data_IF_944199825976
#
_entry.id   IF_944199825976
#
_cell.length_a   1.000
_cell.length_b   1.000
_cell.length_c   1.000
_cell.angle_alpha   90.00
_cell.angle_beta   90.00
_cell.angle_gamma   90.00
#
_symmetry.space_group_name_H-M   'P 1'
#
loop_
_entity.id
_entity.type
_entity.pdbx_description
1 polymer ?
#
# COMPACT_ATOMS: atom_id res chain seq x y z
N UNK A 1 -20.85 58.20 0.80
CA UNK A 1 -20.41 57.37 -0.67
C UNK A 1 -19.00 56.81 -0.32
N UNK A 2 -18.85 55.55 -0.53
CA UNK A 2 -17.47 54.90 -0.14
C UNK A 2 -16.64 55.08 -1.47
N UNK A 3 -15.38 55.58 -1.67
CA UNK A 3 -15.01 55.80 -2.75
C UNK A 3 -13.55 54.87 -2.74
N UNK A 4 -13.51 54.32 -3.88
CA UNK A 4 -12.02 53.43 -3.70
C UNK A 4 -10.64 54.36 -4.04
N UNK A 5 -9.71 54.61 -3.02
CA UNK A 5 -8.52 55.51 -3.42
C UNK A 5 -7.21 54.36 -3.97
N UNK A 6 -6.24 54.99 -4.35
CA UNK A 6 -4.94 54.46 -4.56
C UNK A 6 -3.88 55.79 -4.47
N UNK A 7 -3.17 55.47 -2.93
CA UNK A 7 -2.18 56.38 -2.41
C UNK A 7 -0.74 55.74 -2.26
N UNK A 8 0.10 56.36 -3.07
CA UNK A 8 1.37 56.51 -2.68
C UNK A 8 1.81 56.83 -1.27
N UNK A 9 2.01 56.08 -0.19
CA UNK A 9 2.82 56.19 0.83
C UNK A 9 3.97 56.88 1.19
N UNK A 10 4.46 57.67 0.99
CA UNK A 10 5.23 58.80 1.70
C UNK A 10 7.19 58.12 0.90
N UNK A 11 8.04 59.21 1.09
CA UNK A 11 9.29 58.86 0.38
C UNK A 11 10.02 57.40 0.79
N UNK A 12 9.48 56.74 1.39
CA UNK A 12 10.24 55.31 2.23
C UNK A 12 9.55 54.35 1.77
N UNK A 13 8.68 54.02 1.58
CA UNK A 13 7.84 53.56 1.02
C UNK A 13 7.29 52.78 0.06
N UNK A 14 7.74 52.26 -0.76
CA UNK A 14 7.44 51.66 -2.55
C UNK A 14 6.14 50.67 -2.70
N UNK A 15 5.17 51.21 -1.92
CA UNK A 15 4.08 50.08 -1.63
C UNK A 15 2.69 50.67 -2.48
N UNK A 16 1.92 50.23 -3.11
CA UNK A 16 0.72 50.79 -4.07
C UNK A 16 -0.17 49.75 -2.43
N UNK A 17 -1.50 51.09 -2.11
CA UNK A 17 -2.05 50.53 -1.24
C UNK A 17 -3.51 50.47 -1.88
N UNK A 18 -4.58 49.84 -1.51
CA UNK A 18 -6.18 50.02 -2.20
C UNK A 18 -7.07 49.56 -0.55
N UNK A 19 -7.64 50.87 -0.89
CA UNK A 19 -8.65 50.81 1.16
C UNK A 19 -9.87 51.52 0.45
N UNK A 20 -10.97 51.28 1.71
CA UNK A 20 -12.17 52.03 1.10
C UNK A 20 -12.23 52.81 2.76
N UNK A 21 -12.61 54.47 2.05
CA UNK A 21 -13.02 55.42 2.83
C UNK A 21 -14.07 55.07 4.24
N UNK A 22 -13.12 55.17 5.48
CA UNK A 22 -13.73 55.06 6.52
C UNK A 22 -13.35 54.27 7.22
N UNK A 23 -12.24 53.01 6.80
CA UNK A 23 -11.78 52.09 7.59
C UNK A 23 -10.36 51.77 7.25
N UNK A 24 -9.72 52.48 8.59
CA UNK A 24 -8.05 52.35 8.17
C UNK A 24 -7.67 51.11 8.35
N UNK A 25 -8.79 50.20 8.11
CA UNK A 25 -8.18 48.34 9.15
C UNK A 25 -8.39 47.54 7.95
N UNK A 26 -8.81 47.95 6.87
CA UNK A 26 -8.94 46.97 5.63
C UNK A 26 -7.97 47.61 4.46
N UNK A 27 -6.83 46.71 4.33
CA UNK A 27 -5.80 47.42 3.10
C UNK A 27 -5.15 45.92 2.28
N UNK A 28 -5.16 46.03 0.86
CA UNK A 28 -4.42 45.55 0.23
C UNK A 28 -3.19 46.21 0.18
N UNK A 29 -2.04 45.56 0.53
CA UNK A 29 -0.53 46.37 0.22
C UNK A 29 0.37 45.39 -0.51
N UNK A 30 0.63 45.89 -1.78
CA UNK A 30 1.73 45.19 -2.59
C UNK A 30 2.81 46.02 -2.29
N UNK A 31 4.20 45.45 -1.69
CA UNK A 31 4.99 46.45 -1.53
C UNK A 31 6.17 45.05 -2.38
N UNK A 32 7.59 45.97 -2.13
CA UNK A 32 9.21 45.76 -2.33
C UNK A 32 9.62 45.57 -0.86
N UNK A 33 9.63 44.37 -0.51
CA UNK A 33 10.09 44.37 0.95
C UNK A 33 11.38 44.04 1.08
N UNK A 34 12.35 43.76 0.02
CA UNK A 34 13.21 43.79 0.46
C UNK A 34 14.44 45.46 -0.54
N UNK A 35 15.12 46.04 -0.28
CA UNK A 35 16.02 47.00 -0.81
C UNK A 35 17.40 46.18 -1.78
N UNK A 36 16.93 45.05 -1.79
CA UNK A 36 18.63 44.35 -3.05
C UNK A 36 17.69 43.74 -3.82
N UNK A 37 16.18 43.14 -3.44
CA UNK A 37 15.46 41.91 -3.90
C UNK A 37 14.32 42.22 -4.54
N UNK A 38 13.90 41.95 -5.82
CA UNK A 38 12.28 42.31 -6.23
C UNK A 38 11.57 41.03 -5.34
N UNK A 39 10.91 41.29 -4.07
CA UNK A 39 10.14 40.75 -3.45
C UNK A 39 8.65 41.08 -3.34
N UNK A 40 7.62 40.34 -4.01
CA UNK A 40 6.09 40.91 -3.82
C UNK A 40 5.48 39.98 -2.69
N UNK A 41 5.31 40.96 -1.85
CA UNK A 41 4.05 40.32 -0.37
C UNK A 41 2.74 40.76 -0.60
N UNK A 42 1.92 40.01 -0.37
CA UNK A 42 0.34 40.17 0.40
C UNK A 42 0.04 40.26 1.53
N UNK A 43 -0.05 41.41 2.40
CA UNK A 43 -0.79 41.39 3.80
C UNK A 43 -1.94 41.56 3.87
N UNK A 44 -2.90 40.81 4.27
CA UNK A 44 -3.90 41.06 5.58
C UNK A 44 -3.43 41.48 6.72
N UNK A 45 -4.57 43.30 6.90
CA UNK A 45 -4.19 43.72 7.87
C UNK A 45 -5.81 43.44 8.76
N UNK A 46 -5.45 43.14 9.88
CA UNK A 46 -7.37 43.11 10.82
C UNK A 46 -6.78 43.64 11.99
N UNK A 47 -7.97 44.64 12.33
CA UNK A 47 -7.17 45.50 13.53
C UNK A 47 -6.27 45.72 14.66
N UNK A 48 -5.88 47.08 14.12
CA UNK A 48 -4.84 48.00 14.91
C UNK A 48 -3.73 47.56 15.21
N UNK A 49 -3.11 46.46 14.76
CA UNK A 49 -1.91 45.19 14.61
C UNK A 49 -1.61 45.79 13.31
N UNK A 50 -0.36 46.13 12.96
CA UNK A 50 0.20 45.70 11.29
C UNK A 50 0.54 44.66 11.27
N UNK A 51 -0.13 43.37 11.44
CA UNK A 51 0.87 42.14 11.09
C UNK A 51 1.78 42.26 10.05
N UNK A 52 3.08 42.11 10.81
CA UNK A 52 4.27 41.95 9.91
C UNK A 52 4.44 40.44 9.23
N UNK A 53 3.39 39.47 9.09
CA UNK A 53 3.43 38.89 8.40
C UNK A 53 2.39 38.73 7.35
N UNK A 54 3.37 38.68 5.70
CA UNK A 54 2.87 38.18 4.67
C UNK A 54 2.70 37.17 4.42
N UNK A 55 0.84 37.16 4.18
CA UNK A 55 0.43 36.08 4.23
C UNK A 55 0.70 35.37 2.33
N UNK A 56 1.11 35.94 1.96
CA UNK A 56 1.86 35.35 0.43
C UNK A 56 2.54 36.20 0.29
N UNK A 57 3.95 35.61 -0.14
CA UNK A 57 5.49 36.01 -0.52
C UNK A 57 5.74 35.60 -2.03
N UNK A 58 6.32 36.01 -3.11
CA UNK A 58 7.25 35.45 -4.10
C UNK A 58 8.62 36.01 -4.26
N UNK A 59 9.40 35.61 -4.20
CA UNK A 59 11.03 36.06 -3.87
C UNK A 59 11.39 35.94 -5.65
N UNK A 60 12.66 36.50 -5.65
CA UNK A 60 13.45 36.59 -6.97
C UNK A 60 13.48 35.06 -7.63
N UNK A 61 13.44 34.53 -7.21
CA UNK A 61 13.96 32.74 -7.72
C UNK A 61 12.68 32.15 -8.35
N UNK A 62 11.27 32.81 -8.24
CA UNK A 62 9.96 32.68 -8.24
C UNK A 62 9.21 31.86 -7.67
N UNK A 63 10.12 31.52 -5.68
CA UNK A 63 9.47 30.51 -4.76
C UNK A 63 8.47 31.67 -4.57
N UNK A 64 7.14 30.42 -3.83
CA UNK A 64 6.37 31.30 -3.19
C UNK A 64 6.06 30.71 -2.16
N UNK A 65 5.75 31.53 -0.95
CA UNK A 65 5.79 31.38 0.52
C UNK A 65 4.27 32.39 0.81
N UNK A 66 3.51 30.65 1.51
CA UNK A 66 2.46 31.38 2.07
C UNK A 66 2.41 31.17 3.76
N UNK A 67 2.42 32.46 4.09
CA UNK A 67 2.82 32.59 6.12
C UNK A 67 3.84 32.48 6.39
N UNK A 68 5.06 32.69 5.59
CA UNK A 68 6.55 32.82 5.62
C UNK A 68 7.29 33.97 4.64
N UNK A 69 8.21 34.70 4.61
CA UNK A 69 9.00 35.13 3.70
C UNK A 69 10.10 34.82 2.87
N UNK A 70 10.76 33.72 3.79
CA UNK A 70 11.77 33.19 3.17
C UNK A 70 10.87 31.38 3.01
N UNK A 71 10.57 31.66 1.33
CA UNK A 71 10.09 30.28 0.66
C UNK A 71 11.63 29.53 1.01
N UNK A 72 11.30 28.28 0.17
CA UNK A 72 12.43 26.86 -0.12
C UNK A 72 13.09 26.89 0.77
N UNK A 73 13.17 26.57 2.19
CA UNK A 73 13.73 26.34 4.07
C UNK A 73 14.37 25.23 3.41
N UNK A 74 13.84 24.14 2.63
CA UNK A 74 14.78 23.03 2.30
C UNK A 74 15.85 23.47 1.00
N UNK A 75 16.52 24.62 0.41
CA UNK A 75 17.06 24.88 -0.42
C UNK A 75 17.25 23.92 -1.75
N UNK A 76 16.09 23.16 -2.90
CA UNK A 76 15.79 22.89 -3.81
C UNK A 76 16.32 24.26 -4.88
N UNK A 77 16.81 23.59 -5.86
CA UNK A 77 16.79 24.60 -7.34
C UNK A 77 16.26 24.63 -8.22
N UNK A 78 14.74 24.25 -7.72
CA UNK A 78 13.86 24.86 -8.98
C UNK A 78 12.30 25.38 -8.06
N UNK A 79 11.49 25.82 -8.82
CA UNK A 79 10.17 26.44 -7.82
C UNK A 79 9.45 25.97 -6.70
N UNK A 80 9.87 26.43 -5.88
CA UNK A 80 9.05 25.95 -4.54
C UNK A 80 7.93 25.94 -4.24
N UNK A 81 6.30 25.91 -3.62
CA UNK A 81 5.76 26.36 -2.93
C UNK A 81 6.04 25.83 -1.57
N UNK A 82 5.97 26.77 -0.31
CA UNK A 82 6.16 27.23 1.18
C UNK A 82 5.29 27.37 1.88
N UNK A 83 4.25 26.45 2.45
CA UNK A 83 3.53 26.81 3.61
C UNK A 83 4.04 26.40 4.66
N UNK A 84 4.31 27.73 5.59
CA UNK A 84 5.31 28.08 6.98
C UNK A 84 4.30 28.80 8.10
N UNK A 85 3.55 28.37 8.97
CA UNK A 85 3.17 29.29 10.03
C UNK A 85 4.40 29.28 11.15
N UNK A 86 5.49 30.21 11.13
CA UNK A 86 6.56 30.38 12.43
C UNK A 86 6.45 30.83 13.96
N UNK A 87 5.47 30.14 14.25
CA UNK A 87 4.72 30.21 16.02
C UNK A 87 5.33 28.85 16.26
N UNK A 88 5.40 28.54 18.05
CA UNK A 88 5.54 27.58 18.56
C UNK A 88 3.74 27.31 18.47
N UNK A 89 3.34 26.18 18.36
CA UNK A 89 1.82 25.65 18.89
C UNK A 89 1.09 25.45 17.62
N UNK A 90 1.53 26.24 16.55
CA UNK A 90 0.39 26.49 15.10
C UNK A 90 0.81 25.75 14.07
N UNK A 91 -0.04 24.98 12.77
CA UNK A 91 0.36 24.33 12.08
C UNK A 91 0.36 25.01 11.02
N UNK A 92 0.69 24.49 9.73
CA UNK A 92 0.85 24.88 8.01
C UNK A 92 0.10 23.72 7.37
N UNK A 93 -1.08 23.72 6.68
CA UNK A 93 -1.62 22.79 6.31
C UNK A 93 -1.80 23.19 4.88
N UNK A 94 -2.14 22.56 3.71
CA UNK A 94 -2.74 22.40 2.34
C UNK A 94 -3.99 21.37 2.49
N UNK A 95 -4.95 22.55 2.28
CA UNK A 95 -6.29 22.30 2.11
C UNK A 95 -6.82 22.08 0.55
N UNK A 96 -7.19 21.08 0.75
CA UNK A 96 -7.95 20.84 -1.12
C UNK A 96 -9.03 20.31 -0.98
N UNK A 97 -10.11 20.80 -1.59
CA UNK A 97 -11.33 20.44 -1.71
C UNK A 97 -11.87 19.80 -3.05
N UNK A 98 -12.58 19.09 -3.41
CA UNK A 98 -13.51 18.28 -4.08
C UNK A 98 -14.64 18.56 -4.49
N UNK A 99 -15.46 18.31 -5.47
CA UNK A 99 -16.77 18.61 -5.62
C UNK A 99 -17.55 16.98 -5.20
N UNK A 100 -18.59 16.83 -4.46
CA UNK A 100 -19.31 15.58 -4.26
C UNK A 100 -19.97 15.26 -5.74
N UNK A 101 -19.27 13.94 -5.93
CA UNK A 101 -20.07 13.16 -6.45
C UNK A 101 -20.15 11.78 -6.13
N UNK A 102 -21.88 11.37 -6.58
CA UNK A 102 -22.45 10.57 -5.26
C UNK A 102 -22.28 9.27 -5.18
N UNK A 103 -21.36 8.78 -5.44
CA UNK A 103 -21.24 7.39 -5.22
C UNK A 103 -19.62 7.36 -4.80
N UNK A 104 -19.66 5.91 -3.70
CA UNK A 104 -18.42 5.49 -3.58
C UNK A 104 -17.52 4.72 -4.60
N UNK A 105 -15.83 5.49 -3.99
CA UNK A 105 -15.05 5.51 -5.42
C UNK A 105 -15.13 6.67 -6.23
N UNK A 106 -16.10 7.68 -6.11
CA UNK A 106 -15.80 8.74 -6.41
C UNK A 106 -14.42 10.05 -6.30
N UNK A 107 -14.05 10.56 -7.24
CA UNK A 107 -12.73 11.57 -7.16
C UNK A 107 -13.33 12.44 -6.18
N UNK A 108 -12.33 12.61 -5.30
CA UNK A 108 -12.31 13.56 -4.41
C UNK A 108 -11.77 15.15 -4.48
N UNK A 109 -10.73 15.71 -3.88
CA UNK A 109 -9.66 16.10 -4.05
C UNK A 109 -8.25 15.36 -4.54
N UNK A 110 -7.65 16.08 -5.49
CA UNK A 110 -6.59 15.35 -6.03
C UNK A 110 -4.79 16.37 -5.85
N UNK A 111 -4.20 15.94 -5.27
CA UNK A 111 -2.85 16.40 -5.88
C UNK A 111 -1.85 15.34 -6.82
N UNK A 112 -1.73 16.26 -8.35
CA UNK A 112 -1.02 15.25 -9.27
C UNK A 112 0.54 15.81 -9.30
N UNK A 113 1.08 14.58 -9.60
CA UNK A 113 2.22 14.53 -9.85
C UNK A 113 2.63 14.57 -11.46
N UNK A 114 2.87 15.92 -12.25
CA UNK A 114 3.08 15.58 -13.61
C UNK A 114 4.97 15.59 -14.08
N UNK A 115 4.98 15.23 -14.90
CA UNK A 115 6.35 15.01 -15.93
C UNK A 115 6.11 15.78 -17.04
N UNK A 116 7.46 16.40 -17.45
CA UNK A 116 7.33 17.18 -18.59
C UNK A 116 7.41 15.76 -19.74
N UNK A 117 6.34 15.39 -20.60
CA UNK A 117 6.41 14.42 -21.59
C UNK A 117 7.75 15.04 -22.65
N UNK A 118 9.03 14.39 -23.11
CA UNK A 118 9.31 15.00 -24.22
C UNK A 118 8.81 15.26 -25.60
N UNK A 119 9.61 16.14 -26.36
CA UNK A 119 8.28 16.92 -27.32
C UNK A 119 7.61 15.80 -28.17
N UNK A 120 6.33 15.72 -28.67
CA UNK A 120 5.06 14.62 -28.76
C UNK A 120 4.79 13.64 -28.07
N UNK A 121 5.04 13.47 -26.96
CA UNK A 121 4.16 12.32 -25.91
C UNK A 121 3.17 12.50 -25.57
N UNK A 122 2.39 12.73 -25.96
CA UNK A 122 0.68 12.82 -25.92
C UNK A 122 0.00 13.67 -24.69
N UNK A 123 -1.06 14.18 -24.52
CA UNK A 123 -1.43 15.00 -23.51
C UNK A 123 -1.30 15.24 -22.30
N UNK A 124 -1.83 13.15 -21.74
CA UNK A 124 -1.37 12.85 -20.40
C UNK A 124 -0.26 13.12 -19.82
N UNK A 125 0.16 13.89 -19.40
CA UNK A 125 1.53 14.12 -18.36
C UNK A 125 1.69 13.35 -16.66
N UNK A 126 0.37 13.26 -16.52
CA UNK A 126 0.80 12.77 -14.92
C UNK A 126 1.43 11.23 -14.66
N UNK A 127 2.59 11.28 -13.61
CA UNK A 127 3.37 9.89 -13.50
C UNK A 127 2.83 9.58 -11.71
N UNK A 128 2.28 10.18 -11.29
CA UNK A 128 1.65 9.98 -9.78
C UNK A 128 0.55 11.14 -9.52
N UNK A 129 -0.48 9.89 -8.31
CA UNK A 129 -1.41 10.82 -7.89
C UNK A 129 -1.47 10.91 -6.38
N UNK A 130 -2.10 11.38 -5.47
CA UNK A 130 -2.05 10.96 -4.25
C UNK A 130 -4.17 11.51 -4.39
N UNK A 131 -4.93 10.80 -3.92
CA UNK A 131 -6.10 11.46 -4.56
C UNK A 131 -7.08 11.13 -3.21
N UNK A 132 -7.76 12.45 -2.78
CA UNK A 132 -8.96 11.60 -2.23
C UNK A 132 -10.64 11.19 -2.94
N UNK A 133 -10.40 9.65 -2.17
CA UNK A 133 -11.73 8.66 -2.95
C UNK A 133 -13.06 9.39 -1.92
N UNK A 134 -14.13 9.36 -2.32
CA UNK A 134 -15.45 9.21 -1.36
C UNK A 134 -15.12 7.60 -1.14
N UNK A 135 -15.25 7.13 0.10
CA UNK A 135 -15.81 6.21 0.54
C UNK A 135 -16.39 6.23 2.08
N UNK A 136 -17.71 5.48 1.30
CA UNK A 136 -18.83 5.13 2.38
C UNK A 136 -19.15 6.53 2.85
N UNK A 137 -19.98 6.82 3.97
CA UNK A 137 -21.00 8.30 4.67
C UNK A 137 -20.39 9.25 4.15
N UNK A 138 -21.39 10.35 5.01
CA UNK A 138 -21.16 11.48 4.55
C UNK A 138 -19.74 12.02 5.46
N UNK A 139 -18.47 12.43 5.35
CA UNK A 139 -17.35 13.38 5.48
C UNK A 139 -16.60 12.11 5.55
N UNK A 140 -16.64 10.63 5.26
CA UNK A 140 -15.91 9.41 4.84
C UNK A 140 -14.86 9.52 3.59
N UNK A 141 -13.59 9.33 3.57
CA UNK A 141 -13.12 8.90 2.74
C UNK A 141 -11.99 8.62 2.48
N UNK A 142 -11.41 8.33 1.53
CA UNK A 142 -10.54 7.14 1.30
C UNK A 142 -9.04 8.23 1.04
N UNK A 143 -7.69 7.66 0.64
CA UNK A 143 -6.70 8.23 0.15
C UNK A 143 -6.27 6.76 -0.69
N UNK A 144 -5.99 7.03 -2.10
CA UNK A 144 -5.70 6.38 -2.92
C UNK A 144 -4.03 6.89 -3.49
N UNK A 145 -3.09 6.62 -4.15
CA UNK A 145 -1.96 6.19 -4.39
C UNK A 145 -1.44 5.78 -5.12
N UNK A 146 -1.92 6.25 -6.92
CA UNK A 146 -1.59 5.72 -7.82
C UNK A 146 0.17 6.19 -8.17
N UNK A 147 0.55 5.22 -8.91
CA UNK A 147 2.09 5.45 -9.52
C UNK A 147 1.71 4.70 -11.09
N UNK A 148 1.77 5.42 -11.99
CA UNK A 148 1.94 4.95 -13.71
C UNK A 148 3.01 4.89 -13.62
N UNK A 149 3.18 3.66 -14.87
CA UNK A 149 4.11 3.00 -15.73
C UNK A 149 3.64 2.68 -17.02
N UNK A 150 3.50 3.36 -18.14
CA UNK A 150 2.69 3.33 -19.24
C UNK A 150 1.38 3.29 -18.84
N UNK A 151 0.44 2.32 -19.58
CA UNK A 151 -1.25 2.03 -19.40
C UNK A 151 -1.33 2.31 -18.13
N UNK A 152 -0.79 1.75 -17.50
CA UNK A 152 -1.14 0.76 -16.11
C UNK A 152 -1.16 1.79 -15.11
N UNK A 153 -1.92 1.65 -14.18
CA UNK A 153 -1.69 2.16 -12.19
C UNK A 153 -1.69 1.05 -11.80
N UNK A 154 -0.80 1.52 -10.63
CA UNK A 154 0.02 0.46 -9.69
C UNK A 154 -1.20 1.44 -8.25
N UNK A 155 -1.68 0.63 -7.78
CA UNK A 155 -2.36 1.56 -6.35
C UNK A 155 -2.18 0.17 -5.19
N UNK A 156 -1.90 1.71 -4.85
CA UNK A 156 -2.04 1.33 -2.57
C UNK A 156 -3.13 2.03 -2.17
N UNK A 157 -4.17 1.99 -1.46
CA UNK A 157 -5.44 2.65 -1.45
C UNK A 157 -5.82 2.25 -0.04
N UNK A 158 -6.03 3.45 0.97
CA UNK A 158 -5.90 3.64 2.56
C UNK A 158 -7.78 3.85 2.30
N UNK A 159 -8.21 3.19 2.77
CA UNK A 159 -9.90 3.33 2.84
C UNK A 159 -10.36 4.39 4.65
N UNK A 160 -11.51 5.24 4.35
CA UNK A 160 -11.89 5.64 5.76
C UNK A 160 -11.96 4.67 6.90
N UNK A 161 -11.96 3.37 6.95
CA UNK A 161 -12.29 2.52 8.00
C UNK A 161 -10.90 2.44 8.02
N UNK A 162 -9.34 2.22 7.73
CA UNK A 162 -8.47 1.87 7.90
C UNK A 162 -8.14 0.74 7.41
N UNK A 163 -8.52 0.09 5.90
CA UNK A 163 -8.04 -0.43 5.45
C UNK A 163 -7.47 -0.26 4.30
N UNK A 164 -6.39 -1.27 4.11
CA UNK A 164 -5.07 -1.38 2.70
C UNK A 164 -5.60 -2.45 1.79
N UNK A 165 -5.38 -2.01 0.38
CA UNK A 165 -5.55 -2.17 -0.18
C UNK A 165 -4.10 -2.60 -1.14
N UNK A 166 -3.29 -3.41 -2.07
CA UNK A 166 -2.35 -3.18 -2.84
C UNK A 166 -2.89 -4.16 -4.02
N UNK A 167 -2.73 -3.14 -5.47
CA UNK A 167 -3.51 -3.91 -6.26
C UNK A 167 -4.80 -4.00 -6.77
N UNK A 168 -5.61 -3.34 -6.03
CA UNK A 168 -7.35 -2.91 -5.45
C UNK A 168 -7.34 -2.14 -4.66
N UNK A 169 -8.46 -1.64 -5.67
CA UNK A 169 -9.17 -0.15 -4.42
C UNK A 169 -10.21 -0.39 -3.32
N UNK A 170 -10.58 -1.78 -3.81
CA UNK A 170 -11.61 -2.32 -3.13
C UNK A 170 -11.05 -3.56 -2.23
N UNK A 171 -10.38 -3.38 -1.16
CA UNK A 171 -10.03 -4.62 -0.51
C UNK A 171 -10.79 -5.55 0.49
N UNK A 172 -11.95 -5.08 0.23
CA UNK A 172 -13.44 -5.89 0.59
C UNK A 172 -13.15 -5.88 1.79
N UNK A 173 -13.10 -7.25 2.17
CA UNK A 173 -13.43 -7.12 4.05
C UNK A 173 -12.39 -7.05 4.99
N UNK A 174 -11.12 -7.44 3.94
CA UNK A 174 -9.51 -7.86 4.95
C UNK A 174 -8.91 -6.23 4.85
N UNK A 175 -8.43 -5.98 5.97
CA UNK A 175 -7.79 -5.49 6.47
C UNK A 175 -6.59 -4.79 5.37
N UNK A 176 -5.97 -5.80 5.30
CA UNK A 176 -4.67 -5.94 4.21
C UNK A 176 -5.62 -6.97 3.28
N UNK A 177 -5.63 -6.48 1.51
CA UNK A 177 -5.52 -6.98 0.59
C UNK A 177 -4.95 -7.00 -0.41
N UNK A 178 -4.20 -7.71 -0.76
CA UNK A 178 -3.20 -7.60 -1.96
C UNK A 178 -3.93 -8.55 -3.28
N UNK A 179 -3.93 -8.54 -4.03
CA UNK A 179 -4.35 -8.98 -5.26
C UNK A 179 -3.20 -9.24 -5.60
N UNK A 180 -2.57 -10.11 -5.72
CA UNK A 180 -0.94 -10.72 -5.56
C UNK A 180 -0.42 -12.02 -4.63
N UNK A 181 0.70 -12.21 -4.28
CA UNK A 181 1.44 -13.03 -3.34
C UNK A 181 1.69 -11.99 -2.34
N UNK A 182 1.70 -12.77 -1.21
CA UNK A 182 2.17 -12.10 0.25
C UNK A 182 3.14 -13.25 1.13
N UNK A 183 3.73 -12.54 0.87
CA UNK A 183 5.04 -13.14 1.85
C UNK A 183 5.94 -12.08 3.20
N UNK A 184 5.64 -12.87 4.21
CA UNK A 184 6.18 -12.20 5.86
C UNK A 184 7.86 -12.76 5.69
N UNK A 185 8.11 -11.52 5.88
CA UNK A 185 10.32 -11.58 5.47
C UNK A 185 10.75 -11.64 6.89
N UNK A 186 10.41 -12.27 8.20
CA UNK A 186 10.82 -12.46 9.24
C UNK A 186 10.09 -13.31 10.03
N UNK A 187 10.60 -14.20 10.75
CA UNK A 187 10.36 -15.21 11.61
C UNK A 187 9.45 -15.40 12.68
N UNK A 188 8.19 -15.00 11.87
CA UNK A 188 7.20 -16.51 12.73
C UNK A 188 6.46 -16.71 11.57
N UNK A 189 6.34 -18.65 11.06
CA UNK A 189 5.92 -19.07 9.99
C UNK A 189 5.10 -18.93 8.79
N UNK A 190 5.10 -18.62 7.87
CA UNK A 190 4.09 -18.23 7.05
C UNK A 190 3.16 -18.97 7.43
N UNK A 191 1.64 -18.92 8.67
CA UNK A 191 1.11 -19.66 9.39
C UNK A 191 -0.10 -18.34 8.91
N UNK A 192 -0.76 -19.12 8.50
CA UNK A 192 -2.46 -19.33 7.49
C UNK A 192 -3.18 -19.59 9.19
N UNK A 193 -4.39 -19.14 9.57
CA UNK A 193 -4.91 -19.54 10.31
C UNK A 193 -5.33 -21.01 10.26
N UNK A 194 -5.93 -21.84 11.25
CA UNK A 194 -6.16 -23.21 11.04
C UNK A 194 -7.38 -24.09 11.72
N UNK A 195 -8.04 -22.71 13.01
CA UNK A 195 -9.38 -23.48 13.72
C UNK A 195 -10.79 -24.33 13.19
N UNK A 196 -10.97 -25.13 13.66
CA UNK A 196 -11.76 -25.93 13.13
C UNK A 196 -12.99 -25.44 12.79
N UNK A 197 -13.25 -24.23 13.29
CA UNK A 197 -14.51 -23.15 13.26
C UNK A 197 -14.52 -22.96 12.18
N UNK A 198 -13.33 -22.38 11.66
CA UNK A 198 -13.41 -22.12 10.27
C UNK A 198 -13.46 -22.54 9.09
N UNK A 199 -13.72 -23.99 9.10
CA UNK A 199 -13.68 -25.31 8.39
C UNK A 199 -15.18 -26.06 8.45
N UNK A 200 -15.84 -26.04 7.48
CA UNK A 200 -17.34 -26.69 7.19
C UNK A 200 -17.25 -27.74 6.08
N UNK A 201 -17.80 -29.38 6.22
CA UNK A 201 -17.32 -29.89 5.07
C UNK A 201 -16.59 -30.93 5.50
N UNK A 202 -16.01 -31.15 6.61
CA UNK A 202 -14.61 -31.61 7.24
C UNK A 202 -14.91 -33.13 7.30
N UNK A 203 -13.99 -33.55 6.05
CA UNK A 203 -14.16 -34.94 5.61
C UNK A 203 -12.30 -35.36 6.09
N UNK A 204 -12.63 -36.57 7.24
CA UNK A 204 -11.34 -37.13 7.27
C UNK A 204 -10.87 -37.36 5.95
N UNK A 205 -9.59 -36.99 5.48
CA UNK A 205 -8.77 -37.61 4.52
C UNK A 205 -8.69 -39.07 4.56
N UNK A 206 -9.25 -39.44 3.38
CA UNK A 206 -8.93 -41.19 3.25
C UNK A 206 -8.42 -41.66 2.28
N UNK A 207 -7.93 -42.47 1.83
CA UNK A 207 -6.99 -43.06 0.92
C UNK A 207 -5.45 -42.25 0.89
N UNK A 208 -5.03 -41.27 1.62
CA UNK A 208 -3.82 -40.53 1.60
C UNK A 208 -2.92 -41.15 0.83
N UNK A 209 -2.46 -42.44 1.05
CA UNK A 209 -1.64 -43.24 0.73
C UNK A 209 -1.98 -43.24 -0.66
N UNK A 210 -2.94 -43.75 -0.82
CA UNK A 210 -3.39 -43.81 -2.50
C UNK A 210 -3.31 -42.57 -3.23
N UNK A 211 -3.57 -41.88 -2.76
CA UNK A 211 -3.34 -40.41 -3.24
C UNK A 211 -2.23 -40.02 -3.68
N UNK A 212 -1.14 -40.07 -2.50
CA UNK A 212 0.28 -39.53 -2.31
C UNK A 212 1.34 -40.26 -3.47
N UNK A 213 0.57 -41.64 -3.67
CA UNK A 213 1.64 -42.49 -4.35
C UNK A 213 0.88 -41.99 -5.98
N UNK A 214 0.23 -41.42 -6.30
CA UNK A 214 -0.18 -40.88 -8.10
C UNK A 214 0.59 -39.59 -8.11
N UNK A 215 1.01 -38.87 -6.84
CA UNK A 215 2.19 -38.01 -7.35
C UNK A 215 3.73 -38.16 -6.97
N UNK A 216 4.06 -37.71 -8.23
CA UNK A 216 5.53 -37.94 -8.90
C UNK A 216 6.98 -37.22 -7.91
N UNK A 217 7.65 -37.07 -6.47
CA UNK A 217 8.23 -36.42 -6.46
C UNK A 217 9.50 -36.67 -7.43
N UNK A 218 9.59 -34.96 -7.56
CA UNK A 218 10.75 -35.00 -8.74
C UNK A 218 11.99 -34.57 -8.07
N UNK A 219 12.79 -34.62 -8.14
CA UNK A 219 14.59 -33.63 -8.51
C UNK A 219 14.68 -32.75 -9.35
N UNK A 220 14.83 -31.62 -9.06
CA UNK A 220 14.22 -30.75 -10.52
C UNK A 220 15.85 -29.62 -10.01
N UNK A 221 15.91 -28.88 -11.39
CA UNK A 221 16.96 -27.88 -11.01
C UNK A 221 15.84 -26.45 -11.58
N UNK A 222 16.19 -25.57 -10.43
CA UNK A 222 15.23 -24.09 -10.93
C UNK A 222 15.70 -23.86 -12.46
N UNK A 223 15.17 -23.20 -13.20
CA UNK A 223 15.13 -22.51 -14.41
C UNK A 223 16.20 -20.82 -13.85
N UNK A 224 15.61 -19.99 -13.08
CA UNK A 224 16.33 -19.06 -12.29
C UNK A 224 17.17 -19.17 -11.59
N UNK A 225 17.65 -19.72 -10.53
CA UNK A 225 18.48 -20.17 -10.01
C UNK A 225 19.85 -21.00 -10.18
N UNK A 226 19.27 -22.13 -10.88
CA UNK A 226 20.01 -23.63 -10.96
C UNK A 226 19.97 -24.13 -10.24
N UNK A 227 19.30 -24.15 -9.14
CA UNK A 227 19.55 -24.64 -7.61
C UNK A 227 19.27 -25.99 -7.68
N UNK A 228 19.47 -26.64 -7.52
CA UNK A 228 19.02 -28.33 -7.04
C UNK A 228 18.38 -28.89 -5.87
N UNK A 229 16.37 -28.88 -5.86
CA UNK A 229 16.04 -29.05 -5.27
C UNK A 229 14.57 -30.08 -6.10
N UNK A 230 14.00 -30.32 -4.12
CA UNK A 230 12.84 -31.66 -4.37
C UNK A 230 11.68 -30.90 -4.50
N UNK A 231 10.72 -31.11 -5.30
CA UNK A 231 9.34 -31.07 -5.06
C UNK A 231 8.27 -31.72 -5.95
N UNK A 232 7.24 -31.07 -6.13
CA UNK A 232 6.28 -31.44 -7.56
C UNK A 232 5.61 -30.65 -8.25
N UNK A 233 5.51 -31.20 -9.84
CA UNK A 233 5.35 -30.62 -10.65
C UNK A 233 3.41 -29.71 -10.85
N UNK A 234 3.53 -29.13 -10.61
CA UNK A 234 2.13 -28.37 -10.98
C UNK A 234 1.14 -29.09 -11.87
N UNK A 235 1.43 -29.31 -12.92
CA UNK A 235 0.80 -29.67 -14.07
C UNK A 235 0.61 -31.39 -13.88
N UNK A 236 1.57 -31.86 -13.50
CA UNK A 236 1.48 -33.53 -13.11
C UNK A 236 0.03 -33.33 -11.62
N UNK A 237 0.26 -32.22 -11.10
CA UNK A 237 -1.15 -32.37 -9.96
C UNK A 237 -1.94 -32.04 -10.51
N UNK A 238 -2.16 -30.91 -11.84
CA UNK A 238 -3.61 -30.44 -12.50
C UNK A 238 -4.12 -31.60 -12.76
N UNK A 239 -3.35 -32.75 -13.85
CA UNK A 239 -3.62 -34.09 -14.26
C UNK A 239 -4.41 -34.84 -13.13
N UNK A 240 -3.91 -34.98 -12.01
CA UNK A 240 -4.55 -36.17 -10.92
C UNK A 240 -5.33 -35.69 -9.96
N UNK A 241 -5.43 -34.16 -9.36
CA UNK A 241 -6.11 -33.46 -8.43
C UNK A 241 -5.82 -31.84 -8.86
N UNK A 242 -6.92 -31.23 -9.98
CA UNK A 242 -7.35 -30.35 -10.49
C UNK A 242 -7.17 -29.12 -9.58
N UNK A 243 -8.04 -29.44 -8.63
CA UNK A 243 -8.53 -28.55 -7.87
C UNK A 243 -7.89 -27.91 -6.81
N UNK A 244 -6.36 -28.64 -6.84
CA UNK A 244 -5.14 -28.30 -5.79
C UNK A 244 -4.65 -26.84 -6.73
N UNK A 245 -4.69 -26.73 -8.05
CA UNK A 245 -4.23 -25.85 -8.72
C UNK A 245 -4.89 -24.61 -8.41
N UNK A 246 -4.34 -22.72 -8.26
CA UNK A 246 -4.76 -21.54 -8.04
C UNK A 246 -3.66 -21.20 -9.55
N UNK A 247 -4.60 -20.00 -9.89
CA UNK A 247 -4.13 -19.37 -11.33
C UNK A 247 -2.76 -18.16 -10.66
N UNK A 248 -2.08 -18.45 -10.93
CA UNK A 248 -0.69 -17.53 -9.90
C UNK A 248 -1.34 -16.19 -11.13
N UNK A 249 -1.60 -16.47 -12.02
CA UNK A 249 -1.42 -14.70 -13.13
C UNK A 249 -0.61 -15.06 -14.46
N UNK A 250 -0.71 -14.37 -15.18
CA UNK A 250 0.25 -14.37 -16.51
C UNK A 250 1.04 -16.13 -17.03
N UNK A 251 -0.59 -16.58 -16.63
CA UNK A 251 -0.59 -17.74 -16.93
C UNK A 251 0.24 -18.88 -16.60
N UNK A 252 0.66 -18.82 -15.76
CA UNK A 252 1.20 -19.36 -14.40
C UNK A 252 0.52 -20.20 -13.34
N UNK A 253 0.65 -21.57 -12.88
CA UNK A 253 -0.33 -21.58 -12.04
C UNK A 253 0.60 -22.19 -10.77
N UNK A 254 -0.25 -22.59 -9.61
CA UNK A 254 0.53 -22.64 -8.39
C UNK A 254 -0.58 -23.90 -7.88
N UNK A 255 -0.26 -24.46 -6.58
CA UNK A 255 -0.71 -25.40 -6.01
C UNK A 255 -0.64 -25.07 -4.58
N UNK A 256 -1.41 -25.50 -3.77
CA UNK A 256 -1.70 -25.54 -2.28
C UNK A 256 -0.53 -26.30 -1.60
N UNK A 257 0.42 -25.96 -1.32
CA UNK A 257 2.03 -26.37 -0.81
C UNK A 257 1.55 -27.18 0.64
N UNK A 258 0.88 -25.89 1.26
CA UNK A 258 0.43 -26.42 2.77
C UNK A 258 0.15 -27.71 2.96
N UNK A 259 -1.26 -27.68 1.79
CA UNK A 259 -2.11 -29.07 2.26
C UNK A 259 -1.20 -30.28 2.10
N UNK A 260 -0.40 -30.44 1.38
CA UNK A 260 0.65 -31.83 1.15
C UNK A 260 1.20 -32.35 2.67
N UNK A 261 1.41 -31.38 3.63
CA UNK A 261 1.80 -31.93 4.73
C UNK A 261 1.01 -32.81 5.50
N UNK A 262 -0.64 -32.51 5.34
CA UNK A 262 -1.75 -33.23 5.94
C UNK A 262 -1.71 -34.53 5.14
N UNK A 263 -1.76 -34.48 4.04
CA UNK A 263 -1.71 -35.94 3.84
C UNK A 263 -0.54 -37.11 3.77
N UNK A 264 0.69 -36.08 4.60
CA UNK A 264 1.25 -37.15 4.78
C UNK A 264 1.59 -37.75 5.75
N UNK A 265 0.89 -36.76 7.20
CA UNK A 265 0.63 -37.12 8.26
C UNK A 265 -0.40 -38.26 8.48
N UNK A 266 -1.59 -38.00 7.54
CA UNK A 266 -2.45 -39.56 7.40
C UNK A 266 -2.12 -40.43 6.44
N UNK A 267 -1.49 -40.38 5.84
CA UNK A 267 -1.18 -41.57 5.24
C UNK A 267 -0.02 -42.44 5.72
N UNK A 268 0.90 -41.51 6.53
CA UNK A 268 1.74 -42.36 8.16
C UNK A 268 0.50 -42.93 8.72
N UNK A 269 -0.27 -42.44 9.39
CA UNK A 269 -1.35 -43.13 10.46
C UNK A 269 -1.98 -44.60 9.52
N UNK A 270 -2.25 -44.43 8.15
CA UNK A 270 -2.85 -45.66 7.93
C UNK A 270 -1.96 -46.15 7.38
N UNK A 271 -0.56 -45.99 7.39
CA UNK A 271 0.19 -47.50 6.71
C UNK A 271 0.69 -48.00 8.25
N UNK A 272 0.39 -46.96 9.62
CA UNK A 272 0.66 -47.44 10.86
C UNK A 272 -0.24 -48.78 11.39
N UNK A 273 -1.52 -48.27 11.35
CA UNK A 273 -2.61 -49.00 10.88
C UNK A 273 -2.34 -50.61 10.18
N UNK A 274 -1.93 -50.76 9.10
CA UNK A 274 -1.63 -51.74 8.60
C UNK A 274 -0.31 -52.64 8.91
N UNK A 275 0.80 -52.19 9.63
CA UNK A 275 1.34 -52.64 10.26
C UNK A 275 1.56 -53.43 11.76
N UNK A 276 0.41 -52.58 12.47
CA UNK A 276 0.09 -52.88 13.84
C UNK A 276 -1.16 -53.96 13.87
N UNK A 277 -1.71 -54.56 12.73
CA UNK A 277 -2.40 -56.27 13.12
C UNK A 277 -2.07 -57.13 13.41
N UNK A 278 -0.82 -57.61 13.16
CA UNK A 278 0.09 -58.80 13.38
C UNK A 278 0.58 -58.59 15.05
N UNK A 279 -0.55 -59.10 15.90
CA UNK A 279 -0.36 -59.87 17.06
C UNK A 279 0.38 -61.16 16.75
N UNK A 280 1.67 -61.12 16.39
CA UNK A 280 2.54 -62.81 16.56
C UNK A 280 2.09 -63.15 17.93
N UNK A 281 0.78 -63.58 17.98
CA UNK A 281 0.82 -64.80 18.96
C UNK A 281 2.03 -65.79 18.77
N UNK A 282 3.01 -65.58 19.64
CA UNK A 282 3.56 -66.61 19.33
C UNK A 282 3.25 -67.65 19.97
N UNK A 283 3.26 -68.70 19.29
CA UNK A 283 2.96 -70.15 18.93
C UNK A 283 3.83 -70.65 20.09
N UNK A 284 3.46 -71.52 20.71
CA UNK A 284 3.95 -72.75 21.31
C UNK A 284 5.28 -73.01 20.42
N UNK A 285 5.74 -72.90 20.52
CA UNK A 285 7.47 -72.70 20.45
C UNK A 285 7.47 -74.29 20.36
N UNK A 286 7.17 -75.12 20.24
CA UNK A 286 7.64 -76.65 20.44
C UNK A 286 8.85 -76.74 19.46
N UNK A 287 9.81 -76.31 20.24
CA UNK A 287 11.13 -76.90 19.64
C UNK A 287 10.69 -78.38 19.41
N UNK A 288 10.83 -79.31 17.80
CA UNK A 288 11.04 -80.67 18.11
C UNK A 288 12.16 -80.83 18.64
N UNK A 289 12.45 -82.20 19.49
CA UNK A 289 13.13 -82.96 19.21
C UNK A 289 15.06 -82.75 19.65
N UNK A 290 15.73 -83.69 20.70
CA UNK A 290 16.51 -84.32 20.54
C UNK A 290 17.92 -83.43 20.33
N UNK A 291 18.68 -82.64 21.33
CA UNK A 291 19.98 -82.95 21.78
C UNK A 291 20.69 -82.54 22.81
N UNK A 292 20.24 -83.36 23.64
CA UNK A 292 21.39 -83.39 25.06
C UNK A 292 21.25 -85.24 24.82
N UNK A 293 21.83 -85.66 24.01
CA UNK A 293 22.18 -87.13 24.79
C UNK A 293 23.20 -87.05 25.79
N UNK A 294 22.51 -87.18 26.94
CA UNK A 294 24.01 -88.19 27.90
C UNK A 294 24.89 -88.72 27.20
N UNK A 295 26.36 -88.16 28.13
CA UNK A 295 27.11 -88.96 28.27
C UNK A 295 28.21 -88.04 29.17
N UNK A 296 29.03 -89.09 30.24
CA UNK A 296 28.78 -89.28 31.16
C UNK A 296 29.28 -88.26 32.33
#
# INVERSE_FOLDING_TARGET
>A
RGGLYIQENSINDNAIWIRTQGDANRALRVDDWASAIGQYALFADNAGVVSSKSELSIDSDGDVGIGTTAPNVSGYSGTVLTVGKGEATLVSAVEIYGHRTGTDGSIGAELTFLNISAPGSGPDKRIAMIRGLRSGDDNSGGLAFYTRNGASWSTLTILHDGKVGIGTTLPGTYKLAVIGEICETTAGTSACASDIRLKENITVIDDAVGILMKLNPVEFIWKDSGEKSIGLIAQDIEEVYPEWIRDAGNGYITYNNPGFTFYLIKAIQEQQLEIEPAPISVSSFIVPSSAFNNVP
#
